data_IF_241781757848
#
_entry.id   IF_241781757848
#
_cell.length_a   1.000
_cell.length_b   1.000
_cell.length_c   1.000
_cell.angle_alpha   90.00
_cell.angle_beta   90.00
_cell.angle_gamma   90.00
#
_symmetry.space_group_name_H-M   'P 1'
#
loop_
_entity.id
_entity.type
_entity.pdbx_description
1 polymer ?
#
# COMPACT_ATOMS: atom_id res chain seq x y z
N UNK A 1 -17.13 0.10 -38.48
CA UNK A 1 -15.70 -0.40 -37.71
C UNK A 1 -14.81 0.54 -36.98
N UNK A 2 -15.11 1.41 -36.22
CA UNK A 2 -13.38 2.05 -36.25
C UNK A 2 -14.24 2.72 -34.38
N UNK A 3 -13.55 2.02 -33.77
CA UNK A 3 -13.43 2.36 -32.25
C UNK A 3 -12.56 0.76 -31.30
N UNK A 4 -12.03 0.00 -31.62
CA UNK A 4 -11.30 -0.94 -30.84
C UNK A 4 -9.60 -0.01 -31.03
N UNK A 5 -9.35 0.81 -30.60
CA UNK A 5 -8.24 1.61 -30.61
C UNK A 5 -7.81 1.30 -29.11
N UNK A 6 -6.98 0.44 -29.49
CA UNK A 6 -6.48 -0.70 -28.35
C UNK A 6 -6.31 -0.53 -27.09
N UNK A 7 -6.30 -0.72 -26.04
CA UNK A 7 -5.81 -0.79 -24.73
C UNK A 7 -4.34 -1.36 -24.62
N UNK A 8 -3.28 -0.67 -25.50
CA UNK A 8 -2.07 -0.27 -25.66
C UNK A 8 -1.24 -0.77 -23.98
N UNK A 9 -0.61 -1.28 -23.68
CA UNK A 9 0.29 -1.09 -21.97
C UNK A 9 0.69 -0.45 -22.45
N UNK A 10 0.70 0.59 -21.75
CA UNK A 10 1.47 2.25 -21.67
C UNK A 10 2.33 2.62 -20.11
N UNK A 11 2.72 1.43 -19.44
CA UNK A 11 3.76 1.24 -18.57
C UNK A 11 4.87 1.59 -18.52
N UNK A 12 5.65 2.55 -18.85
CA UNK A 12 7.36 2.72 -18.85
C UNK A 12 7.70 2.74 -17.59
N UNK A 13 6.82 2.63 -16.54
CA UNK A 13 7.56 2.97 -15.00
C UNK A 13 8.95 2.17 -15.26
N UNK A 14 8.78 0.87 -15.42
CA UNK A 14 10.28 0.13 -15.31
C UNK A 14 11.26 0.28 -15.97
N UNK A 15 11.19 0.80 -17.56
CA UNK A 15 12.08 1.53 -18.32
C UNK A 15 12.50 2.81 -17.88
N UNK A 16 11.74 3.52 -17.08
CA UNK A 16 12.31 4.82 -16.21
C UNK A 16 13.13 4.65 -15.59
N UNK A 17 12.62 3.39 -14.47
CA UNK A 17 13.27 3.01 -13.56
C UNK A 17 13.65 1.50 -13.55
N UNK A 18 15.12 1.18 -13.69
CA UNK A 18 15.37 0.00 -14.61
C UNK A 18 15.46 -0.81 -12.91
N UNK A 19 15.12 -1.99 -13.02
CA UNK A 19 15.40 -3.32 -12.02
C UNK A 19 16.16 -3.93 -11.67
N UNK A 20 16.31 -3.93 -10.53
CA UNK A 20 17.92 -4.59 -10.10
C UNK A 20 17.10 -6.14 -9.20
N UNK A 21 18.59 -7.02 -9.55
CA UNK A 21 18.14 -8.07 -8.90
C UNK A 21 17.96 -9.52 -9.48
N UNK A 22 18.11 -10.73 -10.00
CA UNK A 22 17.66 -11.70 -10.71
C UNK A 22 16.35 -12.06 -10.79
N UNK A 23 15.14 -12.10 -9.48
CA UNK A 23 13.69 -11.56 -9.49
C UNK A 23 13.92 -10.73 -8.54
N UNK A 24 13.03 -10.09 -10.09
CA UNK A 24 12.70 -8.66 -9.74
C UNK A 24 10.89 -8.55 -10.56
N UNK A 25 10.18 -7.31 -10.13
CA UNK A 25 9.32 -6.70 -10.59
C UNK A 25 9.19 -6.77 -11.65
N UNK A 26 7.77 -7.57 -12.65
CA UNK A 26 7.49 -7.36 -13.46
C UNK A 26 6.82 -6.34 -14.14
N UNK A 27 6.31 -5.93 -16.01
CA UNK A 27 6.11 -4.80 -15.89
C UNK A 27 4.07 -5.63 -15.60
N UNK A 28 3.92 -6.52 -15.61
CA UNK A 28 2.62 -6.80 -15.21
C UNK A 28 2.15 -6.72 -13.62
N UNK A 29 3.36 -7.13 -13.12
CA UNK A 29 3.20 -6.70 -11.01
C UNK A 29 3.37 -5.30 -11.30
N UNK A 30 3.95 -4.42 -11.48
CA UNK A 30 3.82 -2.87 -11.92
C UNK A 30 2.29 -2.75 -12.30
N UNK A 31 1.94 -3.13 -13.37
CA UNK A 31 0.11 -2.53 -13.89
C UNK A 31 -0.17 -2.91 -12.72
N UNK A 32 -0.60 -4.00 -12.25
CA UNK A 32 -1.27 -4.31 -11.04
C UNK A 32 -1.31 -3.44 -9.72
N UNK A 33 0.35 -3.33 -9.11
CA UNK A 33 0.24 -1.98 -8.56
C UNK A 33 -0.21 -0.78 -8.83
N UNK A 34 -0.24 -0.01 -9.95
CA UNK A 34 -0.94 0.85 -10.12
C UNK A 34 -2.61 0.73 -10.87
N UNK A 35 -2.98 -0.15 -10.31
CA UNK A 35 -4.16 -0.66 -10.14
C UNK A 35 -5.17 -0.51 -8.98
N UNK A 36 -4.24 -0.93 -8.00
CA UNK A 36 -3.85 -0.95 -6.67
C UNK A 36 -4.02 1.07 -5.96
N UNK A 37 -2.92 1.72 -6.52
CA UNK A 37 -3.21 2.62 -5.85
C UNK A 37 -4.10 3.42 -6.86
N UNK A 38 -4.70 3.27 -7.91
CA UNK A 38 -6.06 4.03 -8.50
C UNK A 38 -7.10 3.59 -7.41
N UNK A 39 -6.91 2.17 -6.95
CA UNK A 39 -8.34 1.83 -6.00
C UNK A 39 -8.12 3.00 -4.81
N UNK A 40 -6.97 2.60 -4.13
CA UNK A 40 -6.03 4.03 -2.63
C UNK A 40 -7.32 5.20 -2.57
N UNK A 41 -6.38 5.90 -3.93
CA UNK A 41 -6.78 7.36 -4.64
C UNK A 41 -8.38 7.47 -4.31
N UNK A 42 -8.75 6.40 -4.90
CA UNK A 42 -10.53 6.98 -4.90
C UNK A 42 -11.06 6.59 -4.04
N UNK A 43 -10.70 5.66 -3.08
CA UNK A 43 -11.09 5.37 -1.56
C UNK A 43 -10.90 6.25 -0.64
N UNK A 44 -9.57 6.70 -1.01
CA UNK A 44 -9.22 8.01 0.10
C UNK A 44 -10.02 9.23 -0.55
N UNK A 45 -10.44 9.76 -1.83
CA UNK A 45 -11.02 11.34 -1.96
C UNK A 45 -12.83 10.81 -1.48
N UNK A 46 -13.55 9.66 -1.53
CA UNK A 46 -14.53 9.38 -0.99
C UNK A 46 -14.36 9.35 0.56
N UNK A 47 -13.65 8.82 1.37
CA UNK A 47 -13.76 9.11 2.67
C UNK A 47 -13.19 10.34 3.18
N UNK A 48 -12.45 10.98 2.59
CA UNK A 48 -12.34 12.67 2.32
C UNK A 48 -13.42 13.70 2.01
N UNK A 49 -14.25 13.10 1.51
CA UNK A 49 -15.93 14.07 1.09
C UNK A 49 -16.19 14.00 2.33
N UNK A 50 -16.54 12.25 2.08
CA UNK A 50 -17.69 11.75 3.23
C UNK A 50 -17.16 12.68 4.85
N UNK A 51 -16.05 13.18 4.82
CA UNK A 51 -15.28 14.05 6.05
C UNK A 51 -15.78 15.49 6.47
N UNK A 52 -16.34 16.09 5.44
CA UNK A 52 -17.11 17.29 5.58
C UNK A 52 -18.34 16.65 6.07
N UNK A 53 -19.39 16.15 6.27
CA UNK A 53 -20.60 15.88 6.95
C UNK A 53 -20.50 14.48 7.43
N UNK A 54 -19.88 13.95 8.43
CA UNK A 54 -20.02 12.84 9.13
C UNK A 54 -20.86 12.85 10.28
N UNK A 55 -21.85 12.32 10.64
CA UNK A 55 -22.86 11.38 11.44
C UNK A 55 -22.06 11.48 12.55
N UNK A 56 -22.61 11.64 13.88
CA UNK A 56 -22.26 12.21 15.20
C UNK A 56 -21.30 11.02 15.79
N UNK A 57 -20.16 11.17 15.88
CA UNK A 57 -18.91 10.52 16.55
C UNK A 57 -18.28 9.68 15.46
N UNK A 58 -18.49 9.88 14.23
CA UNK A 58 -17.75 9.42 13.31
C UNK A 58 -16.50 9.73 12.77
N UNK A 59 -16.10 10.75 12.70
CA UNK A 59 -15.22 11.64 12.01
C UNK A 59 -13.30 11.13 12.56
N UNK A 60 -13.39 11.04 13.33
CA UNK A 60 -12.14 9.64 13.46
C UNK A 60 -12.15 8.91 12.62
N UNK A 61 -12.91 8.21 12.76
CA UNK A 61 -12.70 7.14 11.59
C UNK A 61 -12.32 7.74 10.19
N UNK A 62 -12.87 8.69 9.34
CA UNK A 62 -12.40 9.23 8.15
C UNK A 62 -11.59 9.62 8.22
N UNK A 63 -11.06 10.40 9.09
CA UNK A 63 -9.68 10.86 9.43
C UNK A 63 -8.28 9.42 9.86
N UNK A 64 -8.74 8.36 10.55
CA UNK A 64 -7.84 7.47 10.63
C UNK A 64 -7.56 6.54 8.90
N UNK A 65 -8.75 6.86 8.40
CA UNK A 65 -8.96 6.02 6.97
C UNK A 65 -8.35 6.99 6.04
N UNK A 66 -8.67 7.99 5.58
CA UNK A 66 -7.92 8.62 5.05
C UNK A 66 -6.22 8.72 5.16
N UNK A 67 -5.32 9.28 6.37
CA UNK A 67 -4.36 8.52 6.41
C UNK A 67 -3.84 7.74 6.26
N UNK A 68 -4.10 6.78 6.45
CA UNK A 68 -4.19 5.16 6.11
C UNK A 68 -4.25 4.76 4.30
N UNK A 69 -5.11 5.55 3.82
CA UNK A 69 -5.29 5.45 1.99
C UNK A 69 -4.59 6.12 1.58
N UNK A 70 -4.27 7.00 2.25
CA UNK A 70 -3.31 8.23 1.56
C UNK A 70 -2.03 7.75 1.24
N UNK A 71 -1.14 7.21 2.65
CA UNK A 71 0.09 6.84 2.85
C UNK A 71 0.02 5.31 1.78
N UNK A 72 -0.91 4.63 1.72
CA UNK A 72 -1.37 3.25 0.57
C UNK A 72 -0.90 3.83 -0.35
N UNK A 73 -1.55 4.92 -1.06
CA UNK A 73 -1.72 5.48 -2.64
C UNK A 73 0.00 6.02 -2.67
N UNK A 74 0.64 6.97 -1.96
CA UNK A 74 2.22 6.85 -2.22
C UNK A 74 3.15 5.99 -2.30
N UNK A 75 2.94 4.92 -1.03
CA UNK A 75 3.66 3.53 -0.99
C UNK A 75 3.48 2.75 -2.48
N UNK A 76 2.60 2.44 -2.44
CA UNK A 76 2.30 2.03 -3.94
C UNK A 76 2.18 2.22 -5.10
N UNK A 77 2.32 3.67 -5.35
CA UNK A 77 2.76 4.57 -5.80
C UNK A 77 4.65 4.36 -6.33
N UNK A 78 4.89 4.18 -5.07
CA UNK A 78 6.43 4.05 -5.20
C UNK A 78 6.99 2.39 -6.01
N UNK A 79 6.31 1.44 -5.52
CA UNK A 79 6.19 0.21 -5.56
C UNK A 79 6.19 -0.09 -6.94
N UNK A 80 5.10 0.71 -7.45
CA UNK A 80 4.43 0.54 -8.88
C UNK A 80 5.49 1.08 -9.89
N UNK A 81 6.21 2.59 -9.36
CA UNK A 81 7.05 3.23 -10.45
C UNK A 81 8.73 2.12 -10.01
N UNK A 82 8.65 1.28 -9.56
CA UNK A 82 9.78 -0.03 -9.71
C UNK A 82 10.92 0.88 -8.10
N UNK A 83 10.69 1.52 -7.68
CA UNK A 83 11.35 1.92 -6.35
C UNK A 83 11.11 1.58 -5.08
N UNK A 84 11.91 1.84 -3.94
CA UNK A 84 11.74 1.92 -3.13
C UNK A 84 11.92 -0.25 -2.40
N UNK A 85 12.86 -0.56 -3.09
CA UNK A 85 13.31 -2.21 -2.65
C UNK A 85 14.55 -2.22 -2.38
N UNK A 86 15.14 -3.10 -1.65
CA UNK A 86 16.20 -3.61 -1.65
C UNK A 86 16.59 -4.73 -2.44
N UNK A 87 17.52 -5.49 -2.93
CA UNK A 87 18.25 -6.43 -3.44
C UNK A 87 19.14 -7.20 -2.36
N UNK A 88 18.40 -8.17 -2.24
CA UNK A 88 18.73 -9.66 -1.22
C UNK A 88 19.70 -10.48 -1.61
N UNK A 89 20.87 -10.68 -1.24
CA UNK A 89 21.04 -12.64 -1.99
C UNK A 89 20.40 -13.76 -1.15
N UNK A 90 19.67 -14.75 -1.92
CA UNK A 90 18.71 -15.68 -1.09
C UNK A 90 19.90 -16.93 -0.88
N UNK A 91 20.20 -17.71 0.23
CA UNK A 91 20.80 -19.41 0.41
C UNK A 91 20.01 -20.36 -0.73
N UNK A 92 18.69 -19.84 -0.58
CA UNK A 92 17.50 -21.11 -1.22
C UNK A 92 17.90 -21.11 -2.42
N UNK A 93 18.18 -20.75 -3.12
CA UNK A 93 17.62 -20.65 -5.31
C UNK A 93 16.54 -20.66 -5.28
N UNK A 94 15.63 -20.23 -5.12
CA UNK A 94 14.22 -20.82 -5.15
C UNK A 94 13.98 -20.42 -6.68
N UNK A 95 13.79 -21.35 -7.45
CA UNK A 95 13.70 -20.74 -9.34
C UNK A 95 14.55 -20.19 -10.34
N UNK A 96 16.22 -20.86 -9.17
CA UNK A 96 17.36 -20.62 -9.90
C UNK A 96 17.98 -18.90 -9.71
N UNK A 97 16.90 -18.18 -9.10
CA UNK A 97 17.67 -16.50 -8.75
C UNK A 97 18.15 -16.77 -7.33
N UNK A 98 19.62 -16.12 -7.55
CA UNK A 98 20.27 -15.84 -6.61
C UNK A 98 20.12 -14.89 -5.91
N UNK A 99 19.63 -13.74 -6.46
CA UNK A 99 18.95 -12.23 -5.56
C UNK A 99 17.61 -12.11 -6.19
N UNK A 100 17.34 -11.44 -4.62
CA UNK A 100 15.78 -11.39 -5.29
C UNK A 100 15.60 -9.69 -4.34
N UNK A 101 14.44 -8.91 -5.04
CA UNK A 101 13.71 -7.40 -4.75
C UNK A 101 12.45 -7.71 -3.20
N UNK A 102 13.25 -7.23 -2.27
CA UNK A 102 12.02 -6.87 -1.07
C UNK A 102 11.66 -5.22 -1.41
N UNK A 103 10.71 -5.05 -1.23
CA UNK A 103 10.07 -3.56 -1.66
C UNK A 103 9.87 -3.50 -0.07
N UNK A 104 11.06 -2.46 0.72
CA UNK A 104 10.79 -2.32 1.55
C UNK A 104 9.58 -0.95 2.22
N UNK A 105 9.22 -0.44 1.04
CA UNK A 105 7.72 0.54 1.30
C UNK A 105 6.57 -0.45 1.98
N UNK A 106 6.31 -1.52 1.46
CA UNK A 106 5.08 -2.14 2.36
C UNK A 106 5.25 -1.75 3.85
N UNK A 107 6.72 -2.00 4.68
CA UNK A 107 6.37 -2.06 5.68
C UNK A 107 6.47 -0.80 6.27
N UNK A 108 7.15 0.21 5.52
CA UNK A 108 6.38 1.64 5.65
C UNK A 108 5.09 2.07 5.91
N UNK A 109 4.55 1.21 4.70
CA UNK A 109 2.65 1.59 5.06
C UNK A 109 2.38 0.94 5.91
N UNK A 110 2.83 -0.49 6.69
CA UNK A 110 1.95 -1.25 7.34
C UNK A 110 2.40 -0.34 8.50
N UNK A 111 3.48 -0.02 9.08
CA UNK A 111 3.55 1.00 10.48
C UNK A 111 2.62 2.11 10.40
N UNK A 112 1.54 2.44 9.21
CA UNK A 112 0.68 3.12 9.44
C UNK A 112 -1.05 2.46 9.72
N UNK A 113 -0.94 1.82 8.85
CA UNK A 113 -1.83 0.70 7.94
C UNK A 113 -2.37 0.16 9.70
N UNK A 114 -1.68 -0.97 9.66
CA UNK A 114 -2.12 -1.80 10.99
C UNK A 114 -2.68 -1.14 12.30
N UNK A 115 -1.84 -0.39 13.14
CA UNK A 115 -2.20 0.75 13.92
C UNK A 115 -3.70 1.71 13.70
N UNK A 116 -3.97 2.19 12.17
CA UNK A 116 -5.16 2.41 11.89
C UNK A 116 -6.40 1.46 12.06
N UNK A 117 -5.97 0.41 11.96
CA UNK A 117 -6.89 -0.58 11.37
C UNK A 117 -7.52 -1.11 13.46
N UNK A 118 -5.75 -1.29 13.79
CA UNK A 118 -6.05 -1.58 15.56
C UNK A 118 -6.69 -0.44 16.17
N UNK A 119 -6.59 0.90 16.28
CA UNK A 119 -7.53 1.96 16.76
C UNK A 119 -8.81 1.90 16.10
N UNK A 120 -9.36 1.92 15.17
CA UNK A 120 -10.50 1.62 15.06
C UNK A 120 -11.56 0.69 14.88
N UNK A 121 -11.13 -0.34 15.23
CA UNK A 121 -11.33 -1.93 15.89
C UNK A 121 -11.60 -1.82 17.40
N UNK A 122 -10.54 -0.64 18.10
CA UNK A 122 -10.33 -0.94 19.55
C UNK A 122 -11.36 0.58 20.10
N UNK A 123 -11.58 1.69 19.38
CA UNK A 123 -12.95 2.35 19.49
C UNK A 123 -14.28 2.04 18.96
N UNK A 124 -14.74 0.76 18.13
CA UNK A 124 -15.36 0.44 17.94
C UNK A 124 -16.03 -0.96 18.93
N UNK A 125 -15.44 -1.09 19.44
CA UNK A 125 -15.55 -2.39 20.42
C UNK A 125 -15.32 -1.79 21.90
N UNK A 126 -14.79 -0.53 21.98
CA UNK A 126 -15.12 0.36 23.30
C UNK A 126 -14.30 0.28 24.33
N UNK A 127 -12.67 -0.73 23.97
CA UNK A 127 -12.01 -1.02 25.11
C UNK A 127 -11.13 -0.29 25.85
N UNK A 128 -10.13 -0.30 26.63
CA UNK A 128 -9.81 0.35 27.57
C UNK A 128 -8.84 1.53 26.32
N UNK A 129 -8.26 2.97 25.97
CA UNK A 129 -7.13 3.32 25.75
C UNK A 129 -5.77 2.56 25.49
N UNK A 130 -5.91 1.94 26.99
CA UNK A 130 -4.13 0.99 27.13
C UNK A 130 -4.29 -0.16 26.65
N UNK A 131 -5.18 -1.10 26.39
CA UNK A 131 -5.64 -2.14 25.34
C UNK A 131 -5.66 -1.94 24.16
N UNK A 132 -6.41 -1.01 23.32
CA UNK A 132 -5.78 -0.35 22.27
C UNK A 132 -4.11 0.25 21.81
N UNK A 133 -3.64 1.06 22.81
CA UNK A 133 -1.93 1.18 22.52
C UNK A 133 -0.95 -0.05 22.56
N UNK A 134 -1.46 -0.94 23.58
CA UNK A 134 -0.43 -2.44 23.38
C UNK A 134 -1.14 -2.90 22.10
N UNK A 135 -1.94 -3.16 21.82
CA UNK A 135 -2.16 -4.13 20.74
C UNK A 135 -1.66 -3.25 19.25
N UNK A 136 -1.69 -1.84 18.97
CA UNK A 136 -0.54 -0.83 17.86
C UNK A 136 0.86 -1.42 18.20
N UNK A 137 1.36 -1.45 19.47
CA UNK A 137 2.56 -1.92 19.54
C UNK A 137 3.02 -3.33 19.45
N UNK A 138 2.02 -4.16 19.96
CA UNK A 138 2.10 -5.44 19.55
C UNK A 138 1.76 -5.94 18.04
N UNK A 139 1.29 -5.16 17.20
CA UNK A 139 1.34 -5.40 15.23
C UNK A 139 2.56 -5.28 15.29
N UNK A 140 3.92 -4.23 15.33
CA UNK A 140 4.62 -3.93 15.04
C UNK A 140 6.18 -5.27 15.14
N UNK A 141 5.20 -6.37 15.99
CA UNK A 141 6.38 -6.98 16.38
C UNK A 141 6.77 -8.28 15.03
N UNK A 142 6.59 -7.90 13.79
CA UNK A 142 7.37 -8.33 12.99
C UNK A 142 8.81 -7.89 11.92
#
# INVERSE_FOLDING_TARGET
>A
MAAMELIYSRNDALDVNPQGGQSHLSEGGSDWLWAVIACFTVVFLVYYALSFRPHHGEKIFYYLFSIALLIGAISYFAMASGLAYSVIPTQLYTRDAATYQIFFAKYIFWVVAFPVVIIALGLLSGVSWATILFNVFLAWIW
#
